data_IF_812509905507
#
_entry.id   IF_812509905507
#
_cell.length_a   1.000
_cell.length_b   1.000
_cell.length_c   1.000
_cell.angle_alpha   90.00
_cell.angle_beta   90.00
_cell.angle_gamma   90.00
#
_symmetry.space_group_name_H-M   'P 1'
#
loop_
_entity.id
_entity.type
_entity.pdbx_description
1 polymer ?
#
# COMPACT_ATOMS: atom_id res chain seq x y z
N UNK A 1 -24.13 -0.01 -6.31
CA UNK A 1 -23.82 1.26 -6.84
C UNK A 1 -24.21 2.01 -8.40
N UNK A 2 -23.83 1.40 -9.14
CA UNK A 2 -24.48 2.01 -10.76
C UNK A 2 -25.59 2.63 -10.29
N UNK A 3 -26.80 1.95 -9.75
CA UNK A 3 -28.32 2.76 -9.28
C UNK A 3 -28.37 3.84 -8.31
N UNK A 4 -27.31 4.54 -7.70
CA UNK A 4 -26.91 5.16 -6.52
C UNK A 4 -26.49 6.82 -7.27
N UNK A 5 -27.55 8.00 -6.78
CA UNK A 5 -27.04 9.17 -6.88
C UNK A 5 -25.68 9.28 -5.73
N UNK A 6 -24.74 10.04 -6.17
CA UNK A 6 -23.89 10.61 -5.51
C UNK A 6 -23.85 10.60 -3.65
N UNK A 7 -24.89 11.39 -3.44
CA UNK A 7 -25.53 11.52 -2.17
C UNK A 7 -25.76 10.07 -1.30
N UNK A 8 -26.34 8.88 -2.10
CA UNK A 8 -26.78 8.01 -1.65
C UNK A 8 -25.33 7.06 -1.24
N UNK A 9 -23.85 7.45 -2.04
CA UNK A 9 -22.86 6.78 -2.23
C UNK A 9 -22.43 7.26 -1.42
N UNK A 10 -22.82 8.38 -0.52
CA UNK A 10 -22.43 9.15 0.46
C UNK A 10 -22.61 8.45 1.91
N UNK A 11 -23.63 8.35 1.93
CA UNK A 11 -24.68 8.06 2.54
C UNK A 11 -24.62 6.62 2.84
N UNK A 12 -24.54 5.86 2.23
CA UNK A 12 -24.32 4.48 2.19
C UNK A 12 -22.79 3.70 3.11
N UNK A 13 -21.74 4.83 2.09
CA UNK A 13 -20.53 4.41 2.55
C UNK A 13 -19.88 5.18 4.22
N UNK A 14 -20.46 6.00 4.38
CA UNK A 14 -20.52 6.48 5.83
C UNK A 14 -21.27 5.39 7.12
N UNK A 15 -22.17 5.12 6.47
CA UNK A 15 -22.63 3.56 7.48
C UNK A 15 -21.77 2.55 7.51
N UNK A 16 -21.02 2.06 5.90
CA UNK A 16 -19.97 0.92 6.15
C UNK A 16 -19.12 1.38 6.69
N UNK A 17 -18.61 0.36 7.99
CA UNK A 17 -17.25 0.28 8.60
C UNK A 17 -15.85 -0.81 8.98
N UNK A 18 -14.83 -0.39 7.80
CA UNK A 18 -13.88 -1.43 7.50
C UNK A 18 -12.75 -0.72 8.81
N UNK A 19 -12.43 -1.45 9.50
CA UNK A 19 -11.29 -0.99 10.44
C UNK A 19 -10.17 -2.16 10.67
N UNK A 20 -8.95 -1.72 10.09
CA UNK A 20 -7.83 -2.59 10.28
C UNK A 20 -6.56 -1.64 10.68
N UNK A 21 -5.90 -3.00 11.44
CA UNK A 21 -4.65 -2.06 12.21
C UNK A 21 -3.21 -3.63 11.93
N UNK A 22 -2.52 -2.09 12.45
CA UNK A 22 -1.05 -2.90 12.39
C UNK A 22 -0.22 -2.33 13.70
N UNK A 23 0.88 -0.93 13.19
CA UNK A 23 1.03 -0.06 14.47
C UNK A 23 -0.07 0.58 15.08
N UNK A 24 -0.75 1.49 13.88
CA UNK A 24 -1.87 2.04 14.50
C UNK A 24 -3.02 1.05 13.57
N UNK A 25 -4.34 2.31 14.02
CA UNK A 25 -5.86 1.61 13.56
C UNK A 25 -6.20 2.19 12.61
N UNK A 26 -6.66 2.10 11.97
CA UNK A 26 -7.01 2.98 10.42
C UNK A 26 -9.19 2.85 10.35
N UNK A 27 -9.58 3.38 10.00
CA UNK A 27 -11.26 3.41 9.67
C UNK A 27 -11.91 3.75 11.02
N UNK A 28 -11.49 3.97 12.15
CA UNK A 28 -12.73 4.66 12.80
C UNK A 28 -13.14 5.61 13.01
N UNK A 29 -14.59 5.99 13.78
CA UNK A 29 -15.50 7.29 13.71
C UNK A 29 -14.48 8.40 14.19
N UNK A 30 -14.43 9.90 13.19
CA UNK A 30 -13.93 11.03 13.44
C UNK A 30 -12.24 10.80 13.25
N UNK A 31 -11.38 10.02 12.66
CA UNK A 31 -10.62 10.04 12.34
C UNK A 31 -10.27 10.14 10.89
N UNK A 32 -9.47 10.61 10.06
CA UNK A 32 -9.34 10.44 8.66
C UNK A 32 -7.52 10.76 8.52
N UNK A 33 -7.51 9.36 8.42
CA UNK A 33 -5.37 9.16 8.06
C UNK A 33 -4.98 9.34 6.77
N UNK A 34 -3.99 10.01 6.49
CA UNK A 34 -3.12 10.57 5.08
C UNK A 34 -1.95 9.23 5.19
N UNK A 35 -1.61 9.07 4.02
CA UNK A 35 -0.72 8.65 3.51
C UNK A 35 0.35 9.58 3.36
N UNK A 36 1.63 9.63 3.75
CA UNK A 36 2.68 10.03 3.46
C UNK A 36 3.71 9.76 2.33
N UNK A 37 3.55 10.28 0.84
CA UNK A 37 4.42 9.84 -0.06
C UNK A 37 5.94 10.81 -0.56
N UNK A 38 6.53 10.67 0.03
CA UNK A 38 7.84 11.78 -0.17
C UNK A 38 8.80 11.10 -1.13
N UNK A 39 8.14 11.59 -2.25
CA UNK A 39 8.85 10.44 -3.32
C UNK A 39 10.15 11.60 -3.94
N UNK A 40 11.25 11.04 -3.95
CA UNK A 40 12.40 11.54 -4.46
C UNK A 40 12.66 11.34 -6.40
N UNK A 41 12.87 11.92 -7.48
CA UNK A 41 13.23 11.34 -9.09
C UNK A 41 14.19 10.18 -8.90
N UNK A 42 14.96 10.41 -8.17
CA UNK A 42 16.45 9.55 -7.74
C UNK A 42 16.51 8.80 -7.02
N UNK A 43 15.60 8.50 -5.98
CA UNK A 43 15.64 8.02 -4.39
C UNK A 43 16.48 8.68 -3.87
N UNK A 44 17.03 9.64 -4.02
CA UNK A 44 18.03 10.31 -2.66
C UNK A 44 17.52 9.87 -1.49
N UNK A 45 18.21 9.65 -0.60
CA UNK A 45 17.84 9.48 1.04
C UNK A 45 17.36 10.57 2.17
N UNK A 46 18.48 12.03 1.36
CA UNK A 46 18.19 13.01 2.16
C UNK A 46 17.26 13.91 1.99
N UNK A 47 16.53 14.00 0.51
CA UNK A 47 15.41 14.77 0.19
C UNK A 47 14.22 13.45 0.76
N UNK A 48 14.08 12.47 0.84
CA UNK A 48 13.06 11.43 0.86
C UNK A 48 12.87 11.62 2.29
N UNK A 49 13.93 11.66 3.24
CA UNK A 49 13.78 11.66 4.57
C UNK A 49 13.49 13.15 5.31
N UNK A 50 13.75 13.99 4.49
CA UNK A 50 13.13 15.90 4.57
C UNK A 50 12.10 15.50 4.35
N UNK A 51 11.37 15.40 3.21
CA UNK A 51 10.27 15.23 2.96
C UNK A 51 9.14 14.40 4.14
N UNK A 52 9.93 13.65 4.18
CA UNK A 52 9.15 12.53 5.82
C UNK A 52 8.96 13.54 6.99
N UNK A 53 9.57 14.11 7.26
CA UNK A 53 10.03 14.81 8.46
C UNK A 53 8.88 16.72 8.44
N UNK A 54 9.34 16.66 7.18
CA UNK A 54 7.95 17.90 6.54
C UNK A 54 6.62 17.66 6.99
N UNK A 55 6.62 16.34 6.01
CA UNK A 55 4.97 15.86 6.03
C UNK A 55 4.74 15.41 7.24
N UNK A 56 5.35 14.99 8.47
CA UNK A 56 5.28 14.66 9.64
C UNK A 56 4.80 15.60 10.52
N UNK A 57 5.54 16.49 10.39
CA UNK A 57 5.36 18.06 11.02
C UNK A 57 3.53 18.13 10.37
N UNK A 58 3.23 18.65 9.71
CA UNK A 58 1.47 18.44 9.33
C UNK A 58 0.64 17.68 9.53
N UNK A 59 1.28 16.46 10.94
CA UNK A 59 0.39 15.15 11.10
C UNK A 59 0.19 14.03 10.01
N UNK A 60 1.08 14.06 8.81
CA UNK A 60 0.69 13.21 7.91
C UNK A 60 1.46 12.14 8.06
N UNK A 61 0.81 10.87 7.25
CA UNK A 61 1.43 9.15 7.45
C UNK A 61 1.42 8.38 8.49
N UNK A 62 -0.24 9.11 9.04
CA UNK A 62 -0.75 7.93 10.53
C UNK A 62 -1.49 6.53 9.48
N UNK A 63 -1.62 7.06 8.25
CA UNK A 63 -1.77 5.64 7.23
C UNK A 63 -0.84 5.04 7.17
N UNK A 64 0.26 5.65 6.24
CA UNK A 64 1.37 4.91 5.69
C UNK A 64 2.58 5.72 5.59
N UNK A 65 3.52 5.71 6.08
CA UNK A 65 4.75 6.59 5.29
C UNK A 65 5.20 5.76 3.98
N UNK A 66 5.11 5.67 2.75
CA UNK A 66 5.10 5.13 1.37
C UNK A 66 5.74 5.65 0.55
N UNK A 67 6.88 4.99 -0.05
CA UNK A 67 7.92 5.53 -1.07
C UNK A 67 7.40 4.96 -2.35
N UNK A 68 7.18 5.14 -3.34
CA UNK A 68 7.01 5.10 -4.80
C UNK A 68 8.58 4.90 -5.68
N UNK A 69 9.47 4.39 -5.73
CA UNK A 69 11.13 4.07 -6.14
C UNK A 69 10.79 4.24 -7.56
N UNK A 70 11.59 5.38 -7.46
CA UNK A 70 12.25 6.02 -9.04
C UNK A 70 12.53 4.23 -9.86
N UNK A 71 13.25 3.26 -8.78
CA UNK A 71 13.72 2.09 -9.54
C UNK A 71 13.20 1.06 -8.74
N UNK A 72 12.92 -0.20 -9.28
CA UNK A 72 12.62 -1.36 -8.71
C UNK A 72 13.62 -2.38 -8.91
N UNK A 73 14.33 -2.36 -7.22
CA UNK A 73 15.57 -2.75 -7.21
C UNK A 73 16.16 -3.16 -5.80
N UNK A 74 16.27 -4.62 -5.35
CA UNK A 74 15.76 -4.89 -4.40
C UNK A 74 16.92 -3.98 -3.01
N UNK A 75 18.05 -3.99 -3.27
CA UNK A 75 19.44 -2.98 -2.37
C UNK A 75 18.43 -1.57 -2.31
N UNK A 76 17.60 -0.70 -3.04
CA UNK A 76 17.23 0.12 -3.02
C UNK A 76 16.35 0.49 -1.87
N UNK A 77 15.27 -0.94 -2.64
CA UNK A 77 13.93 -1.30 -1.59
C UNK A 77 14.58 -1.15 0.40
N UNK A 78 15.58 -2.62 0.43
CA UNK A 78 16.24 -2.64 1.20
C UNK A 78 16.67 -0.99 2.18
N UNK A 79 17.56 -0.16 1.32
CA UNK A 79 18.01 1.33 1.73
C UNK A 79 16.83 2.22 2.23
N UNK A 80 15.84 2.23 1.27
CA UNK A 80 14.60 2.80 1.87
C UNK A 80 13.82 2.28 3.02
N UNK A 81 13.46 1.43 2.85
CA UNK A 81 12.42 0.88 4.45
C UNK A 81 13.82 0.85 5.58
N UNK A 82 15.05 0.46 5.47
CA UNK A 82 15.63 0.93 6.80
C UNK A 82 16.01 2.53 7.03
N UNK A 83 16.20 2.93 6.07
CA UNK A 83 15.94 4.89 6.40
C UNK A 83 14.21 4.85 7.06
N UNK A 84 13.34 4.56 6.69
CA UNK A 84 12.32 5.01 7.08
C UNK A 84 12.25 4.19 8.66
N UNK A 85 12.48 2.83 8.73
CA UNK A 85 12.47 2.33 10.13
C UNK A 85 12.91 3.01 11.02
N UNK A 86 14.48 3.72 10.31
CA UNK A 86 15.28 3.87 11.65
C UNK A 86 14.41 5.41 11.92
N UNK A 87 14.16 6.47 10.78
CA UNK A 87 12.97 7.41 11.74
C UNK A 87 11.84 7.05 12.12
N UNK A 88 11.15 6.25 11.72
CA UNK A 88 10.30 5.82 12.85
C UNK A 88 10.80 4.78 14.17
N UNK A 89 11.53 4.78 14.48
CA UNK A 89 11.88 4.56 15.71
C UNK A 89 13.00 5.38 16.16
N UNK A 90 13.75 6.52 15.91
CA UNK A 90 14.75 7.27 16.60
C UNK A 90 13.35 8.72 17.15
N UNK A 91 12.24 8.69 16.22
CA UNK A 91 11.48 9.84 16.77
C UNK A 91 10.13 8.93 17.73
N UNK A 92 10.02 7.71 17.53
CA UNK A 92 8.78 6.84 18.41
C UNK A 92 7.39 7.25 17.54
N UNK A 93 7.97 6.80 16.00
CA UNK A 93 6.32 7.25 15.02
C UNK A 93 5.69 6.18 15.10
N UNK A 94 4.01 6.02 15.86
CA UNK A 94 3.44 5.27 15.95
C UNK A 94 2.59 5.23 14.32
N UNK A 95 3.97 4.82 13.29
CA UNK A 95 3.41 4.62 12.22
C UNK A 95 4.12 3.66 10.99
N UNK A 96 3.33 3.01 10.09
CA UNK A 96 4.07 1.88 9.42
C UNK A 96 4.81 2.38 7.97
N UNK A 97 5.62 1.76 7.58
CA UNK A 97 6.59 2.12 6.30
C UNK A 97 6.34 0.77 4.74
N UNK A 98 6.70 1.43 4.04
CA UNK A 98 6.15 0.69 2.92
C UNK A 98 7.02 1.62 1.32
N UNK A 99 7.60 0.53 0.82
CA UNK A 99 8.45 0.99 -0.58
C UNK A 99 7.28 -0.12 -1.38
N UNK A 100 6.97 1.20 -2.45
CA UNK A 100 5.52 0.42 -3.48
C UNK A 100 6.62 -0.11 -4.63
N UNK A 101 7.19 -1.26 -4.23
CA UNK A 101 8.14 -1.79 -4.91
C UNK A 101 7.06 -3.44 -5.82
N UNK A 102 7.63 -3.75 -6.91
CA UNK A 102 6.83 -4.93 -6.99
C UNK A 102 6.72 -6.10 -5.94
N UNK A 103 5.92 -6.67 -5.40
CA UNK A 103 5.60 -7.46 -4.49
C UNK A 103 6.73 -8.81 -4.26
N UNK A 104 7.73 -9.07 -5.49
CA UNK A 104 8.35 -9.84 -5.92
C UNK A 104 9.76 -9.23 -5.07
N UNK A 105 9.83 -8.15 -5.22
CA UNK A 105 11.10 -7.23 -4.47
C UNK A 105 10.69 -7.20 -3.16
N UNK A 106 9.47 -7.07 -2.52
CA UNK A 106 9.17 -6.95 -1.57
C UNK A 106 10.09 -8.17 -0.61
N UNK A 107 9.14 -9.40 -1.24
CA UNK A 107 9.36 -10.68 -0.61
C UNK A 107 11.06 -11.14 -0.32
N UNK A 108 11.95 -10.07 -1.79
CA UNK A 108 13.11 -10.54 -1.81
C UNK A 108 14.16 -10.12 -0.39
N UNK A 109 13.33 -8.46 -0.32
CA UNK A 109 13.77 -8.07 0.83
C UNK A 109 13.65 -8.34 2.22
N UNK A 110 12.39 -9.35 2.00
CA UNK A 110 12.10 -10.01 3.39
C UNK A 110 13.03 -11.41 3.74
N UNK A 111 13.48 -11.84 2.66
CA UNK A 111 14.19 -12.70 2.99
C UNK A 111 15.91 -12.23 3.02
N UNK A 112 16.18 -11.04 2.99
CA UNK A 112 17.63 -10.33 3.62
C UNK A 112 17.49 -9.51 4.59
N UNK A 113 16.12 -9.70 5.41
CA UNK A 113 15.98 -9.42 6.94
C UNK A 113 15.71 -7.67 6.61
N UNK A 114 14.84 -7.32 5.96
CA UNK A 114 14.63 -5.94 5.70
C UNK A 114 13.51 -5.78 6.31
N UNK A 115 13.60 -4.39 6.84
CA UNK A 115 11.93 -3.66 8.17
C UNK A 115 11.05 -3.31 7.98
N UNK A 116 10.30 -4.24 6.33
CA UNK A 116 9.08 -4.21 5.81
C UNK A 116 7.90 -4.53 6.85
N UNK A 117 6.95 -3.43 6.65
CA UNK A 117 6.03 -3.01 7.73
C UNK A 117 4.94 -3.44 6.60
N UNK A 118 4.69 -2.93 5.60
CA UNK A 118 3.45 -3.41 4.75
C UNK A 118 4.12 -3.58 3.33
N UNK A 119 3.19 -4.86 2.30
CA UNK A 119 3.56 -4.98 1.12
C UNK A 119 2.07 -4.94 0.11
N UNK A 120 3.00 -3.92 -0.63
CA UNK A 120 2.49 -3.21 -1.62
C UNK A 120 2.15 -4.06 -3.13
N UNK A 121 1.24 -3.89 -3.58
CA UNK A 121 0.88 -4.60 -4.94
C UNK A 121 -0.50 -3.82 -5.45
N UNK A 122 0.18 -3.11 -6.92
CA UNK A 122 -1.43 -2.89 -7.66
C UNK A 122 -1.83 -4.44 -8.14
N UNK A 123 -3.26 -4.31 -8.15
CA UNK A 123 -3.89 -5.49 -8.40
C UNK A 123 -5.23 -4.95 -9.59
N UNK A 124 -5.68 -5.83 -10.28
CA UNK A 124 -6.90 -5.47 -10.86
C UNK A 124 -8.24 -6.61 -10.64
N UNK A 125 -9.02 -6.03 -11.20
CA UNK A 125 -10.21 -7.69 -11.29
C UNK A 125 -10.17 -8.38 -12.27
N UNK A 126 -9.28 -8.74 -12.85
CA UNK A 126 -9.26 -9.91 -13.77
C UNK A 126 -7.93 -10.75 -14.02
N UNK A 127 -8.05 -12.26 -13.72
CA UNK A 127 -6.65 -12.64 -14.14
C UNK A 127 -6.14 -11.84 -15.28
N UNK A 128 -6.21 -11.47 -16.43
CA UNK A 128 -5.38 -11.21 -17.49
C UNK A 128 -4.56 -9.85 -17.20
N UNK A 129 -5.14 -8.86 -16.36
CA UNK A 129 -5.00 -8.06 -15.92
C UNK A 129 -3.81 -8.08 -14.92
N UNK A 130 -4.27 -8.82 -14.18
CA UNK A 130 -2.94 -9.06 -13.00
C UNK A 130 -2.07 -9.83 -13.37
N UNK A 131 -2.04 -10.66 -14.45
CA UNK A 131 -0.97 -11.39 -15.33
C UNK A 131 -0.10 -10.31 -16.03
N UNK A 132 -0.86 -8.96 -16.53
CA UNK A 132 0.05 -7.84 -17.11
C UNK A 132 1.10 -6.97 -15.75
N UNK A 133 0.46 -7.11 -14.66
CA UNK A 133 1.04 -6.38 -13.47
C UNK A 133 2.44 -7.68 -13.09
N UNK A 134 2.18 -8.82 -13.44
CA UNK A 134 3.38 -10.00 -13.45
C UNK A 134 3.03 -10.88 -12.18
N UNK A 135 1.18 -10.58 -11.51
CA UNK A 135 0.87 -11.13 -10.16
C UNK A 135 0.14 -12.13 -10.43
N UNK A 136 -0.02 -13.32 -9.23
CA UNK A 136 -0.67 -14.11 -9.31
C UNK A 136 -1.29 -14.51 -7.99
N UNK A 137 -2.16 -14.57 -7.28
CA UNK A 137 -2.93 -14.65 -6.34
C UNK A 137 -2.12 -15.67 -5.40
N UNK A 138 -1.47 -16.96 -5.69
CA UNK A 138 -0.64 -17.47 -4.56
C UNK A 138 0.47 -16.72 -4.34
N UNK A 139 1.48 -15.65 -5.59
CA UNK A 139 2.46 -14.91 -5.08
C UNK A 139 1.85 -13.99 -4.47
N UNK A 140 0.73 -13.08 -4.30
CA UNK A 140 0.42 -12.42 -3.47
C UNK A 140 0.09 -13.30 -1.89
N UNK A 141 -0.23 -14.32 -1.82
CA UNK A 141 -0.03 -15.36 -0.98
C UNK A 141 0.91 -15.06 -0.46
N UNK A 142 1.83 -15.48 -0.79
CA UNK A 142 3.24 -16.05 -0.12
C UNK A 142 3.65 -14.37 0.49
N UNK A 143 3.65 -13.69 -0.10
CA UNK A 143 4.27 -12.03 0.21
C UNK A 143 3.43 -12.13 1.03
N UNK A 144 2.02 -12.53 2.14
CA UNK A 144 1.25 -12.05 3.02
C UNK A 144 2.25 -12.76 3.96
N UNK A 145 2.03 -13.98 3.45
CA UNK A 145 2.85 -14.86 4.39
C UNK A 145 4.06 -14.53 5.01
N UNK A 146 4.89 -13.89 4.02
CA UNK A 146 6.30 -13.38 4.03
C UNK A 146 6.02 -12.44 5.47
N UNK A 147 5.41 -11.28 4.97
CA UNK A 147 5.01 -10.42 5.93
C UNK A 147 4.46 -10.78 7.29
N UNK A 148 3.88 -11.45 7.27
CA UNK A 148 3.20 -12.23 8.60
C UNK A 148 4.57 -12.53 9.37
N UNK A 149 5.14 -13.73 8.88
CA UNK A 149 6.44 -14.15 9.39
C UNK A 149 7.35 -13.38 10.41
N UNK A 150 8.02 -11.84 9.84
CA UNK A 150 8.50 -10.81 10.54
C UNK A 150 7.60 -10.33 12.22
N UNK A 151 6.50 -10.73 11.88
CA UNK A 151 5.42 -10.63 13.56
C UNK A 151 6.09 -8.85 13.95
N UNK A 152 6.11 -7.94 12.89
CA UNK A 152 5.91 -6.55 12.89
C UNK A 152 5.30 -5.45 13.36
N UNK A 153 3.84 -5.85 13.55
CA UNK A 153 2.44 -5.54 13.75
C UNK A 153 2.78 -5.41 15.38
N UNK A 154 2.40 -4.07 15.90
CA UNK A 154 1.99 -3.89 17.25
C UNK A 154 0.62 -3.70 17.82
N UNK A 155 -0.35 -3.85 16.84
CA UNK A 155 -1.86 -3.71 17.25
C UNK A 155 -2.12 -4.61 16.43
N UNK A 156 -2.28 -4.95 15.38
CA UNK A 156 -2.49 -6.35 14.32
C UNK A 156 -1.88 -6.03 13.44
N UNK A 157 -2.49 -7.28 12.71
CA UNK A 157 -1.65 -8.32 11.63
C UNK A 157 -2.02 -8.10 10.17
N UNK A 158 -2.75 -6.90 9.58
CA UNK A 158 -3.41 -6.14 8.56
C UNK A 158 -1.59 -5.63 7.50
N UNK A 159 -1.20 -6.62 6.91
CA UNK A 159 -0.11 -6.65 6.24
C UNK A 159 0.21 -6.11 4.81
N UNK A 160 -1.11 -6.13 4.34
CA UNK A 160 -1.40 -5.79 2.90
C UNK A 160 -1.43 -4.44 2.38
N UNK A 161 -1.06 -3.93 1.53
CA UNK A 161 -1.74 -2.59 0.99
C UNK A 161 -1.66 -2.37 -0.65
N UNK A 162 -3.24 -3.21 -1.20
CA UNK A 162 -3.57 -3.15 -2.23
C UNK A 162 -4.00 -1.40 -2.64
N UNK A 163 -3.02 -0.98 -4.61
CA UNK A 163 -3.26 -0.12 -4.98
C UNK A 163 -4.72 -0.60 -5.99
N UNK A 164 -5.71 0.42 -6.21
CA UNK A 164 -6.85 -0.37 -7.69
C UNK A 164 -7.32 0.52 -8.58
N UNK A 165 -7.98 0.24 -9.83
CA UNK A 165 -7.57 1.63 -10.39
C UNK A 165 -9.11 1.49 -11.84
N UNK A 166 -9.89 1.89 -12.20
CA UNK A 166 -11.15 1.66 -12.78
C UNK A 166 -10.21 1.45 -14.16
N UNK A 167 -9.51 1.86 -14.79
CA UNK A 167 -8.99 1.85 -15.79
C UNK A 167 -8.23 0.57 -16.45
N UNK A 168 -7.63 0.11 -14.95
CA UNK A 168 -5.92 -1.27 -15.45
C UNK A 168 -6.80 -2.28 -16.02
N UNK A 169 -7.51 -2.91 -16.24
CA UNK A 169 -8.20 -3.78 -16.79
C UNK A 169 -8.83 -3.36 -18.67
N UNK A 170 -9.11 -2.01 -18.44
CA UNK A 170 -8.91 -1.51 -19.66
C UNK A 170 -8.19 -1.11 -20.87
N UNK A 171 -7.15 -0.94 -19.85
CA UNK A 171 -5.50 -0.14 -20.86
C UNK A 171 -4.67 -1.91 -21.00
N UNK A 172 -4.58 -2.73 -20.42
CA UNK A 172 -4.73 -3.72 -20.41
C UNK A 172 -5.66 -4.65 -21.30
N UNK A 173 -6.64 -4.51 -21.93
CA UNK A 173 -7.31 -5.06 -22.60
C UNK A 173 -7.79 -6.48 -22.23
N UNK A 174 -8.27 -5.98 -21.14
CA UNK A 174 -8.39 -7.67 -20.24
C UNK A 174 -9.67 -7.26 -19.41
N UNK A 175 -10.43 -6.53 -19.84
CA UNK A 175 -11.55 -6.31 -19.64
C UNK A 175 -12.69 -6.98 -19.65
N UNK A 176 -12.83 -8.17 -21.01
CA UNK A 176 -13.15 -8.80 -21.15
C UNK A 176 -14.96 -8.25 -21.23
N UNK A 177 -14.86 -7.26 -22.01
CA UNK A 177 -16.23 -6.42 -22.48
C UNK A 177 -16.98 -5.71 -21.31
N UNK A 178 -16.78 -5.43 -20.45
CA UNK A 178 -17.24 -5.38 -18.70
C UNK A 178 -16.89 -3.88 -19.22
N UNK A 179 -17.88 -3.10 -17.95
CA UNK A 179 -17.71 -1.53 -18.05
C UNK A 179 -16.59 -1.51 -16.45
N UNK A 180 -15.58 -0.44 -16.75
CA UNK A 180 -14.48 0.00 -15.93
C UNK A 180 -15.17 -0.43 -13.65
N UNK A 181 -16.47 0.52 -13.73
CA UNK A 181 -16.90 0.31 -12.46
C UNK A 181 -17.02 -0.92 -11.90
N UNK A 182 -17.53 -2.22 -12.98
CA UNK A 182 -17.81 -3.50 -12.49
C UNK A 182 -16.53 -4.39 -12.44
N UNK A 183 -15.58 -3.98 -13.49
CA UNK A 183 -14.53 -5.03 -13.36
C UNK A 183 -13.68 -4.11 -12.30
N UNK A 184 -13.75 -3.02 -11.56
CA UNK A 184 -12.85 -2.08 -10.25
C UNK A 184 -13.55 -2.98 -9.38
N UNK A 185 -15.10 -3.32 -9.31
CA UNK A 185 -15.31 -3.45 -8.08
C UNK A 185 -14.74 -5.07 -7.57
N UNK A 186 -14.81 -5.86 -9.12
CA UNK A 186 -14.21 -7.53 -8.65
C UNK A 186 -12.79 -6.95 -8.12
N UNK A 187 -12.10 -5.91 -8.25
CA UNK A 187 -10.78 -5.65 -7.34
C UNK A 187 -10.48 -6.06 -5.84
N UNK A 188 -11.71 -5.54 -5.50
CA UNK A 188 -12.01 -4.88 -4.39
C UNK A 188 -12.47 -6.54 -3.82
N UNK A 189 -12.70 -7.32 -3.80
CA UNK A 189 -13.19 -8.45 -3.02
C UNK A 189 -11.75 -9.52 -2.87
#
# INVERSE_FOLDING_TARGET
SKLCGNGDLIAIAAKCRVVTAFRSTIGLPGRLSSRLQPNDPTDDPQAIAAGTLDGLLFGMGDAVIGINPATDNVEACIRLLTMLDDIRRKFEVPTQSCVLSHVTTSIQAIERGAPLDLVFQSIAGTESANAGFGVTLALLAEAQDAALSLKRGTIGSNVMYFETGQGAALSADAHHGLDQQTVEARAYA
#
